data_IF_792964941481
#
_entry.id   IF_792964941481
#
_cell.length_a   1.000
_cell.length_b   1.000
_cell.length_c   1.000
_cell.angle_alpha   90.00
_cell.angle_beta   90.00
_cell.angle_gamma   90.00
#
_symmetry.space_group_name_H-M   'P 1'
#
loop_
_entity.id
_entity.type
_entity.pdbx_description
1 polymer ?
#
# COMPACT_ATOMS: atom_id res chain seq x y z
N UNK A 1 -16.02 -41.07 33.05
CA UNK A 1 -16.34 -40.79 31.40
C UNK A 1 -16.40 -39.18 31.91
N UNK A 2 -15.20 -38.24 30.89
CA UNK A 2 -15.32 -37.56 31.14
C UNK A 2 -16.00 -36.54 29.95
N UNK A 3 -17.30 -35.58 30.24
CA UNK A 3 -17.74 -34.88 29.72
C UNK A 3 -17.80 -33.66 29.34
N UNK A 4 -17.13 -33.63 27.37
CA UNK A 4 -16.54 -32.10 26.97
C UNK A 4 -17.66 -30.93 27.03
N UNK A 5 -17.54 -30.23 27.66
CA UNK A 5 -18.50 -29.21 27.81
C UNK A 5 -17.52 -28.76 26.70
N UNK A 6 -18.99 -28.41 25.88
CA UNK A 6 -19.14 -27.61 24.60
C UNK A 6 -18.94 -25.68 25.11
N UNK A 7 -18.04 -25.18 24.40
CA UNK A 7 -17.89 -23.91 24.74
C UNK A 7 -18.73 -22.95 23.74
N UNK A 8 -20.01 -22.16 24.11
CA UNK A 8 -20.09 -21.40 22.78
C UNK A 8 -19.12 -20.47 21.89
N UNK A 9 -18.76 -20.89 20.34
CA UNK A 9 -17.91 -19.97 19.61
C UNK A 9 -18.81 -18.83 19.09
N UNK A 10 -18.05 -17.65 19.43
CA UNK A 10 -18.42 -16.48 18.67
C UNK A 10 -17.86 -15.89 17.13
N UNK A 11 -18.98 -14.96 16.49
CA UNK A 11 -18.36 -14.94 15.21
C UNK A 11 -17.43 -13.80 15.27
N UNK A 12 -16.50 -13.89 14.71
CA UNK A 12 -14.96 -12.62 14.62
C UNK A 12 -15.54 -11.40 14.23
N UNK A 13 -16.56 -11.46 13.19
CA UNK A 13 -16.94 -10.37 12.68
C UNK A 13 -18.06 -9.40 13.19
N UNK A 14 -18.91 -10.42 13.75
CA UNK A 14 -19.95 -9.68 14.27
C UNK A 14 -20.46 -9.39 15.84
N UNK A 15 -20.08 -11.14 16.40
CA UNK A 15 -20.26 -11.57 18.31
C UNK A 15 -20.95 -12.43 17.90
N UNK A 16 -21.86 -12.74 17.26
CA UNK A 16 -23.22 -13.72 17.40
C UNK A 16 -22.65 -14.78 17.92
N UNK A 17 -23.27 -15.83 18.49
CA UNK A 17 -23.28 -17.07 18.79
C UNK A 17 -23.51 -18.17 17.30
N UNK A 18 -22.02 -18.99 17.25
CA UNK A 18 -22.15 -19.64 15.83
C UNK A 18 -22.29 -21.01 16.79
N UNK A 19 -23.24 -22.11 15.89
CA UNK A 19 -23.36 -23.66 16.54
C UNK A 19 -22.18 -24.07 15.26
N UNK A 20 -21.30 -25.02 15.97
CA UNK A 20 -20.39 -25.61 15.12
C UNK A 20 -20.86 -26.70 14.96
N UNK A 21 -21.17 -27.53 13.93
CA UNK A 21 -21.46 -29.20 14.05
C UNK A 21 -20.37 -29.77 13.65
N UNK A 22 -20.24 -31.27 14.48
CA UNK A 22 -19.43 -32.08 14.89
C UNK A 22 -18.54 -32.68 13.73
N UNK A 23 -18.55 -32.20 12.50
CA UNK A 23 -17.89 -32.18 11.14
C UNK A 23 -17.47 -31.39 10.22
N UNK A 24 -17.54 -30.41 10.54
CA UNK A 24 -17.86 -28.87 9.22
C UNK A 24 -16.44 -28.07 9.61
N UNK A 25 -15.14 -27.98 8.93
CA UNK A 25 -13.98 -27.35 9.07
C UNK A 25 -14.11 -25.75 8.54
N UNK A 26 -15.60 -25.68 7.93
CA UNK A 26 -15.95 -24.10 7.21
C UNK A 26 -17.26 -24.17 8.36
N UNK A 27 -17.92 -22.96 8.96
CA UNK A 27 -18.86 -22.71 9.29
C UNK A 27 -19.33 -21.26 8.96
N UNK A 28 -20.81 -20.95 8.85
CA UNK A 28 -21.13 -19.69 8.34
C UNK A 28 -21.79 -19.23 9.05
N UNK A 29 -21.52 -18.02 9.65
CA UNK A 29 -22.13 -17.16 10.94
C UNK A 29 -23.83 -16.86 9.77
N UNK A 30 -25.10 -17.48 10.97
CA UNK A 30 -26.49 -17.06 10.35
C UNK A 30 -26.56 -15.59 10.12
N UNK A 31 -25.88 -14.99 10.86
CA UNK A 31 -25.98 -13.26 11.22
C UNK A 31 -26.04 -12.70 9.82
N UNK A 32 -24.41 -13.14 10.45
CA UNK A 32 -23.54 -12.19 9.30
C UNK A 32 -23.29 -12.81 8.04
N UNK A 33 -23.26 -13.74 7.62
CA UNK A 33 -23.15 -14.55 6.30
C UNK A 33 -21.74 -14.67 6.18
N UNK A 34 -20.77 -14.09 7.31
CA UNK A 34 -19.22 -14.59 7.24
C UNK A 34 -18.63 -16.55 7.55
N UNK A 35 -17.95 -16.63 7.07
CA UNK A 35 -17.44 -18.13 6.55
C UNK A 35 -16.13 -18.07 7.39
N UNK A 36 -16.29 -18.78 8.68
CA UNK A 36 -14.86 -18.82 9.02
C UNK A 36 -14.21 -20.10 9.31
N UNK A 37 -12.80 -20.69 9.37
CA UNK A 37 -12.25 -21.72 9.25
C UNK A 37 -11.89 -22.42 10.72
N UNK A 38 -12.58 -23.51 11.25
CA UNK A 38 -12.50 -23.62 12.35
C UNK A 38 -10.84 -24.96 12.93
N UNK A 39 -9.87 -24.49 12.95
CA UNK A 39 -8.88 -24.78 13.28
C UNK A 39 -9.14 -25.85 14.38
N UNK A 40 -9.16 -27.35 14.11
CA UNK A 40 -9.42 -28.55 15.62
C UNK A 40 -7.94 -28.86 15.53
N UNK A 41 -7.86 -28.68 17.05
CA UNK A 41 -6.40 -29.10 17.25
C UNK A 41 -6.17 -30.36 16.76
N UNK A 42 -5.52 -30.92 15.84
CA UNK A 42 -4.94 -31.99 15.41
C UNK A 42 -4.83 -33.52 16.57
N UNK A 43 -5.16 -34.10 16.64
CA UNK A 43 -4.81 -35.54 17.19
C UNK A 43 -3.04 -35.24 17.30
N UNK A 44 -2.47 -35.69 18.57
CA UNK A 44 -1.42 -34.85 18.80
C UNK A 44 -0.37 -36.37 18.10
N UNK A 45 0.79 -35.90 17.31
CA UNK A 45 1.11 -36.92 16.03
C UNK A 45 1.63 -38.28 16.95
N UNK A 46 1.86 -39.40 16.69
CA UNK A 46 1.74 -40.62 17.63
C UNK A 46 3.40 -40.01 17.83
N UNK A 47 4.02 -40.81 19.12
CA UNK A 47 5.63 -40.53 19.73
C UNK A 47 6.20 -41.52 18.89
N UNK A 48 7.35 -40.59 18.09
CA UNK A 48 8.54 -41.09 17.29
C UNK A 48 8.62 -42.68 17.55
N UNK A 49 8.76 -43.26 16.88
CA UNK A 49 9.33 -45.27 17.13
C UNK A 49 10.97 -45.15 17.99
N UNK A 50 11.02 -45.45 19.07
CA UNK A 50 12.06 -45.84 19.81
C UNK A 50 13.59 -46.05 18.55
N UNK A 51 14.87 -45.49 18.74
CA UNK A 51 15.70 -45.68 17.39
C UNK A 51 16.29 -47.11 17.87
N UNK A 52 16.62 -47.90 16.51
CA UNK A 52 16.98 -49.43 17.06
C UNK A 52 18.27 -49.07 17.48
N UNK A 53 18.30 -49.98 18.53
CA UNK A 53 19.68 -50.00 19.03
C UNK A 53 20.34 -50.54 18.85
N UNK A 54 21.72 -50.17 18.38
CA UNK A 54 23.26 -51.14 17.77
C UNK A 54 23.50 -50.46 16.09
N UNK A 55 23.24 -49.38 16.06
CA UNK A 55 24.00 -49.39 14.61
C UNK A 55 25.08 -48.01 15.16
N UNK A 56 26.27 -48.32 14.42
CA UNK A 56 27.12 -46.97 14.64
C UNK A 56 27.06 -46.24 13.74
N UNK A 57 26.85 -44.70 13.98
CA UNK A 57 26.46 -43.78 13.17
C UNK A 57 27.59 -43.52 12.20
N UNK A 58 27.63 -43.62 10.75
CA UNK A 58 28.78 -43.15 9.92
C UNK A 58 28.72 -41.74 10.34
N UNK A 59 30.15 -41.41 10.37
CA UNK A 59 30.74 -40.17 10.63
C UNK A 59 30.58 -39.26 9.23
N UNK A 60 29.35 -38.43 9.05
CA UNK A 60 29.32 -37.93 7.62
C UNK A 60 30.52 -36.54 7.95
N UNK A 61 31.43 -36.30 7.16
CA UNK A 61 32.40 -35.31 6.97
C UNK A 61 31.57 -33.71 6.74
N UNK A 62 32.18 -33.01 8.38
CA UNK A 62 31.63 -31.77 8.07
C UNK A 62 31.60 -30.97 6.65
N UNK A 63 30.74 -30.83 5.80
CA UNK A 63 30.94 -29.73 4.74
C UNK A 63 31.13 -28.42 5.27
N UNK A 64 32.24 -27.84 5.39
CA UNK A 64 32.82 -26.16 5.62
C UNK A 64 32.36 -25.74 4.32
N UNK A 65 31.40 -24.93 4.49
CA UNK A 65 30.83 -24.05 3.67
C UNK A 65 31.80 -22.86 3.77
N UNK A 66 32.68 -22.01 2.69
CA UNK A 66 33.31 -21.50 2.38
C UNK A 66 32.65 -20.20 2.38
N UNK A 67 32.42 -19.30 3.00
CA UNK A 67 31.70 -18.15 2.74
C UNK A 67 32.85 -17.17 1.75
N UNK A 68 32.48 -17.00 0.83
CA UNK A 68 33.28 -16.15 -0.22
C UNK A 68 33.23 -14.37 0.57
N UNK A 69 34.59 -14.22 0.91
CA UNK A 69 34.95 -13.53 1.62
C UNK A 69 35.41 -12.44 0.27
N UNK A 70 34.48 -11.57 0.19
CA UNK A 70 34.52 -9.95 -0.88
C UNK A 70 35.27 -8.73 -0.24
N UNK A 71 36.22 -8.99 -0.74
CA UNK A 71 37.33 -8.02 -0.69
C UNK A 71 37.18 -6.84 -0.99
N UNK A 72 36.14 -5.90 -0.69
CA UNK A 72 36.00 -4.61 -0.85
C UNK A 72 36.83 -3.59 -0.77
N UNK A 73 38.08 -3.75 -1.14
CA UNK A 73 39.38 -2.41 -0.73
C UNK A 73 39.11 -1.55 -1.99
N UNK A 74 38.90 0.35 -1.31
CA UNK A 74 39.51 0.95 -2.38
C UNK A 74 37.48 1.96 -2.47
N UNK A 75 37.96 2.77 -2.06
CA UNK A 75 37.65 3.81 -2.87
C UNK A 75 37.11 4.85 -1.40
N UNK A 76 37.52 5.81 -0.83
CA UNK A 76 37.40 6.89 0.04
C UNK A 76 37.26 8.30 -1.18
N UNK A 77 36.68 8.64 -2.22
CA UNK A 77 36.59 9.91 -2.64
C UNK A 77 36.07 10.75 -1.34
N UNK A 78 36.82 11.87 -1.75
CA UNK A 78 36.39 13.23 -0.38
C UNK A 78 36.49 14.24 -1.76
N UNK A 79 34.85 14.43 -2.01
CA UNK A 79 34.48 15.89 -2.85
C UNK A 79 33.93 16.57 -2.36
N UNK A 80 35.44 17.60 -1.44
CA UNK A 80 35.59 18.90 -0.65
C UNK A 80 35.56 19.65 -1.75
N UNK A 81 34.26 20.75 -1.82
CA UNK A 81 34.47 21.83 -2.50
C UNK A 81 33.96 22.70 -3.74
N UNK A 82 32.37 22.86 -3.95
CA UNK A 82 32.62 23.94 -5.03
C UNK A 82 31.12 24.10 -4.46
N UNK A 83 30.75 25.68 -3.50
CA UNK A 83 29.85 26.70 -3.73
C UNK A 83 30.72 27.77 -4.02
N UNK A 84 30.62 28.48 -5.49
CA UNK A 84 30.39 29.37 -6.14
C UNK A 84 29.41 29.72 -6.90
N UNK A 85 28.13 30.42 -6.50
CA UNK A 85 27.51 31.48 -7.82
C UNK A 85 28.06 31.52 -8.75
N UNK A 86 27.07 31.28 -9.68
CA UNK A 86 26.70 32.39 -10.64
C UNK A 86 24.66 32.45 -11.31
N UNK A 87 24.51 33.35 -10.99
CA UNK A 87 23.02 33.54 -11.40
C UNK A 87 23.08 34.08 -13.31
N UNK A 88 22.69 33.71 -14.36
CA UNK A 88 22.19 34.41 -15.54
C UNK A 88 20.85 34.12 -15.80
N UNK A 89 20.06 34.96 -16.41
CA UNK A 89 18.80 35.03 -16.99
C UNK A 89 18.92 33.98 -18.48
N UNK A 90 18.16 33.72 -18.92
CA UNK A 90 17.02 33.96 -20.33
C UNK A 90 17.07 32.73 -21.36
N UNK A 91 15.86 32.51 -21.79
CA UNK A 91 15.55 32.30 -23.23
C UNK A 91 16.28 30.72 -23.41
N UNK A 92 15.59 29.43 -23.96
CA UNK A 92 14.26 29.43 -25.00
C UNK A 92 14.77 28.43 -26.13
N UNK A 93 14.09 27.50 -26.61
CA UNK A 93 14.21 26.93 -27.53
C UNK A 93 14.99 25.37 -28.07
N UNK A 94 13.97 24.73 -29.08
CA UNK A 94 14.21 23.17 -29.96
C UNK A 94 15.37 22.52 -29.47
N UNK A 95 14.81 20.97 -29.07
CA UNK A 95 14.16 20.19 -30.12
C UNK A 95 15.04 20.07 -31.04
N UNK A 96 15.63 19.10 -31.06
CA UNK A 96 15.65 17.62 -32.06
C UNK A 96 15.76 16.38 -31.42
N UNK A 97 14.69 15.39 -32.03
CA UNK A 97 14.75 14.07 -31.30
C UNK A 97 15.84 12.84 -31.91
N UNK A 98 16.74 12.03 -31.56
CA UNK A 98 17.10 10.92 -32.14
C UNK A 98 16.24 9.57 -31.75
N UNK A 99 15.56 9.28 -33.09
CA UNK A 99 15.25 7.87 -33.07
C UNK A 99 16.24 6.82 -32.98
N UNK A 100 15.83 5.79 -31.77
CA UNK A 100 16.57 5.06 -31.56
C UNK A 100 15.69 3.58 -31.36
N UNK A 101 15.65 2.60 -32.16
CA UNK A 101 14.76 1.21 -31.99
C UNK A 101 15.43 0.46 -31.24
N UNK A 102 14.84 -0.09 -30.05
CA UNK A 102 15.24 -1.54 -29.37
C UNK A 102 13.83 -2.46 -29.59
N UNK A 103 14.52 -3.82 -30.04
CA UNK A 103 14.19 -4.57 -30.31
C UNK A 103 14.48 -5.70 -29.02
N UNK A 104 13.59 -6.97 -28.67
CA UNK A 104 13.42 -7.84 -27.94
C UNK A 104 14.05 -7.93 -26.64
N UNK A 105 13.19 -8.59 -25.65
CA UNK A 105 13.49 -10.00 -25.42
C UNK A 105 12.32 -10.32 -24.33
N UNK A 106 11.32 -11.04 -24.43
CA UNK A 106 10.71 -12.05 -23.60
C UNK A 106 11.56 -13.33 -22.44
N UNK A 107 11.18 -12.87 -21.82
CA UNK A 107 11.30 -13.76 -20.91
C UNK A 107 10.37 -14.21 -19.82
N UNK A 108 10.30 -15.53 -20.15
CA UNK A 108 9.48 -16.76 -19.38
C UNK A 108 9.98 -16.47 -17.95
N UNK A 109 8.47 -16.07 -16.88
CA UNK A 109 8.58 -15.92 -15.54
C UNK A 109 7.57 -17.28 -15.28
N UNK A 110 8.42 -18.18 -14.59
CA UNK A 110 8.06 -19.81 -14.28
C UNK A 110 6.86 -19.68 -13.25
N UNK A 111 5.63 -20.60 -13.46
CA UNK A 111 4.27 -20.80 -12.80
C UNK A 111 4.92 -21.30 -11.46
N UNK A 112 4.92 -20.84 -10.38
CA UNK A 112 4.46 -21.71 -8.72
C UNK A 112 3.19 -21.69 -8.17
N UNK A 113 2.37 -22.77 -8.79
CA UNK A 113 1.09 -22.93 -8.70
C UNK A 113 0.68 -22.65 -7.18
N UNK A 114 -0.70 -21.70 -7.15
CA UNK A 114 -1.19 -21.41 -6.26
C UNK A 114 -2.64 -21.41 -6.37
N UNK A 115 -3.05 -22.91 -6.04
CA UNK A 115 -4.35 -23.06 -5.99
C UNK A 115 -5.66 -21.93 -6.45
N UNK A 116 -5.85 -21.71 -7.50
CA UNK A 116 -6.80 -20.60 -7.63
C UNK A 116 -8.27 -21.07 -7.56
N UNK A 117 -8.72 -20.82 -6.34
CA UNK A 117 -10.36 -20.28 -6.32
C UNK A 117 -10.84 -19.50 -7.63
N UNK A 118 -12.00 -20.16 -8.31
CA UNK A 118 -12.00 -19.86 -9.54
C UNK A 118 -13.08 -18.79 -9.55
N UNK A 119 -11.99 -16.96 -8.68
CA UNK A 119 -13.08 -16.10 -9.06
C UNK A 119 -13.79 -15.75 -10.10
N UNK A 120 -14.82 -15.57 -10.46
CA UNK A 120 -15.32 -15.77 -11.77
C UNK A 120 -15.33 -14.00 -12.47
N UNK A 121 -14.24 -14.26 -13.77
CA UNK A 121 -13.86 -13.17 -13.72
C UNK A 121 -14.95 -11.71 -13.91
N UNK A 122 -15.14 -10.82 -13.45
CA UNK A 122 -16.47 -10.01 -13.35
C UNK A 122 -16.16 -8.98 -14.55
N UNK A 123 -16.69 -8.92 -15.03
CA UNK A 123 -16.61 -8.43 -16.48
C UNK A 123 -16.20 -6.89 -15.84
N UNK A 124 -15.05 -6.21 -16.61
CA UNK A 124 -14.53 -5.22 -16.07
C UNK A 124 -15.29 -4.34 -16.64
N UNK A 125 -15.88 -3.34 -15.36
CA UNK A 125 -16.71 -2.18 -15.89
C UNK A 125 -15.65 -1.54 -16.59
N UNK A 126 -15.59 -0.76 -17.64
CA UNK A 126 -14.96 0.41 -18.47
C UNK A 126 -14.71 1.51 -17.42
N UNK A 127 -13.98 1.93 -16.90
CA UNK A 127 -13.39 3.53 -16.43
C UNK A 127 -13.90 4.27 -17.71
N UNK A 128 -15.02 5.11 -16.94
CA UNK A 128 -15.50 6.33 -17.76
C UNK A 128 -14.90 7.54 -17.91
N UNK A 129 -13.57 8.15 -17.26
CA UNK A 129 -12.95 9.46 -17.16
C UNK A 129 -11.63 9.25 -17.67
N UNK A 130 -11.22 10.00 -18.79
CA UNK A 130 -9.84 9.36 -19.27
C UNK A 130 -9.50 10.85 -19.38
N UNK A 131 -9.27 11.83 -18.48
CA UNK A 131 -8.77 13.12 -18.12
C UNK A 131 -7.53 12.60 -18.04
N UNK A 132 -6.04 13.48 -18.95
CA UNK A 132 -5.15 13.01 -18.70
C UNK A 132 -4.60 13.65 -17.46
N UNK A 133 -3.74 13.66 -17.08
CA UNK A 133 -2.95 14.13 -15.95
C UNK A 133 -2.09 15.47 -16.25
N UNK A 134 -2.59 16.69 -15.85
CA UNK A 134 -1.64 18.07 -15.98
C UNK A 134 -0.71 18.17 -15.35
N UNK A 135 0.16 17.94 -16.57
CA UNK A 135 1.81 18.42 -15.66
C UNK A 135 2.54 18.50 -16.70
N UNK A 136 3.27 20.07 -16.66
CA UNK A 136 4.60 20.33 -17.27
C UNK A 136 5.50 19.34 -18.01
N UNK A 137 6.21 18.19 -17.16
CA UNK A 137 6.51 17.12 -17.65
C UNK A 137 6.38 15.80 -16.76
N UNK A 138 5.90 15.15 -17.45
CA UNK A 138 5.02 13.71 -16.91
C UNK A 138 6.18 12.50 -16.35
N UNK A 139 7.25 12.87 -16.79
CA UNK A 139 8.18 12.43 -15.85
C UNK A 139 8.85 12.74 -14.81
N UNK A 140 8.27 13.80 -13.94
CA UNK A 140 8.44 14.26 -12.50
C UNK A 140 7.22 14.63 -12.44
N UNK A 141 6.37 14.15 -11.77
CA UNK A 141 5.21 14.56 -11.35
C UNK A 141 4.92 14.61 -9.63
N UNK A 142 4.69 15.60 -9.48
CA UNK A 142 4.61 15.51 -7.75
C UNK A 142 3.08 14.69 -7.39
N UNK A 143 3.22 13.67 -6.28
CA UNK A 143 2.41 13.38 -5.76
C UNK A 143 0.60 14.19 -5.31
N UNK A 144 1.31 15.87 -4.61
CA UNK A 144 0.62 16.41 -3.86
C UNK A 144 0.02 17.23 -5.23
N UNK A 145 0.39 17.38 -6.40
CA UNK A 145 -0.45 17.88 -7.72
C UNK A 145 -1.52 16.72 -8.35
N UNK A 146 -1.28 15.55 -8.35
CA UNK A 146 -1.64 14.59 -8.68
C UNK A 146 -3.26 14.40 -7.72
N UNK A 147 -3.07 14.51 -6.25
CA UNK A 147 -4.24 14.64 -5.66
C UNK A 147 -5.20 15.85 -5.58
N UNK A 148 -4.70 16.92 -5.92
CA UNK A 148 -5.31 18.36 -6.28
C UNK A 148 -5.96 17.76 -7.63
N UNK A 149 -5.92 17.23 -8.24
CA UNK A 149 -6.60 17.11 -9.87
C UNK A 149 -7.38 15.60 -9.36
N UNK A 150 -7.06 14.62 -8.78
CA UNK A 150 -7.89 13.47 -8.57
C UNK A 150 -8.91 13.96 -8.00
N UNK A 151 -9.02 15.06 -6.59
CA UNK A 151 -10.31 15.60 -6.51
C UNK A 151 -10.99 16.09 -6.69
N UNK A 152 -10.66 16.94 -8.04
CA UNK A 152 -11.28 17.63 -8.91
C UNK A 152 -12.06 16.50 -9.65
N UNK A 153 -11.67 15.51 -9.78
CA UNK A 153 -12.04 14.26 -10.95
C UNK A 153 -13.37 13.62 -9.78
N UNK A 154 -13.05 13.28 -8.57
CA UNK A 154 -13.80 12.41 -7.69
C UNK A 154 -15.00 13.82 -7.52
N UNK A 155 -15.17 14.66 -7.98
CA UNK A 155 -16.58 15.06 -7.95
C UNK A 155 -17.30 14.95 -8.99
N UNK A 156 -17.01 14.63 -10.28
CA UNK A 156 -17.15 14.16 -11.27
C UNK A 156 -18.04 12.30 -11.26
N UNK A 157 -17.40 11.84 -9.89
CA UNK A 157 -17.70 10.51 -9.88
C UNK A 157 -19.08 10.30 -8.85
N UNK A 158 -18.63 11.04 -7.72
CA UNK A 158 -19.24 10.71 -6.94
C UNK A 158 -19.58 12.51 -6.17
N UNK A 159 -20.57 13.09 -6.58
CA UNK A 159 -19.82 14.20 -5.38
C UNK A 159 -20.00 14.23 -3.72
N UNK A 160 -20.66 13.15 -3.28
CA UNK A 160 -20.31 12.82 -1.55
C UNK A 160 -18.92 11.85 -1.56
N UNK A 161 -18.24 11.78 -2.38
CA UNK A 161 -17.07 11.30 -2.06
C UNK A 161 -15.92 11.92 -1.18
N UNK A 162 -15.71 11.80 -0.05
CA UNK A 162 -14.42 12.05 0.90
C UNK A 162 -13.51 11.63 0.55
N UNK A 163 -12.17 12.04 0.15
CA UNK A 163 -10.67 11.65 0.29
C UNK A 163 -10.25 11.15 1.71
N UNK A 164 -9.75 9.93 1.63
CA UNK A 164 -9.05 8.88 2.82
C UNK A 164 -8.03 8.69 2.66
N UNK A 165 -7.50 8.81 1.59
CA UNK A 165 -5.63 8.57 1.32
C UNK A 165 -5.14 8.53 -0.09
N UNK A 166 -3.50 8.46 0.03
CA UNK A 166 -3.41 8.00 -1.61
C UNK A 166 -2.06 7.03 -1.30
N UNK A 167 -2.00 6.85 -2.20
CA UNK A 167 -0.91 5.59 -2.38
C UNK A 167 -0.19 5.61 -3.73
N UNK A 168 1.46 5.93 -3.77
CA UNK A 168 2.51 6.25 -5.13
C UNK A 168 3.45 5.15 -5.22
N UNK A 169 4.01 5.10 -5.94
CA UNK A 169 4.90 3.83 -6.36
C UNK A 169 5.66 4.27 -6.62
N UNK A 170 7.02 4.11 -6.62
CA UNK A 170 8.24 3.82 -7.91
C UNK A 170 8.74 5.71 -7.78
N UNK A 171 8.56 6.32 -6.76
CA UNK A 171 9.01 7.58 -6.45
C UNK A 171 10.72 7.55 -6.41
N UNK A 172 11.57 8.72 -7.48
CA UNK A 172 12.68 8.81 -7.13
C UNK A 172 12.65 10.54 -7.16
N UNK A 173 13.17 10.87 -6.03
CA UNK A 173 13.60 12.31 -5.54
C UNK A 173 12.34 12.70 -5.15
N UNK A 174 11.54 11.71 -4.78
CA UNK A 174 10.03 12.46 -4.15
C UNK A 174 8.98 12.46 -4.98
N UNK A 175 9.17 12.42 -6.52
CA UNK A 175 8.66 12.72 -7.78
C UNK A 175 8.25 11.58 -8.57
N UNK A 176 7.14 10.93 -9.23
CA UNK A 176 6.42 9.85 -10.05
C UNK A 176 7.06 10.19 -11.42
N UNK A 177 7.30 9.16 -11.75
CA UNK A 177 7.55 9.00 -13.61
C UNK A 177 6.38 8.49 -14.09
N UNK A 178 5.60 9.68 -14.56
CA UNK A 178 3.77 8.77 -15.08
C UNK A 178 3.61 8.08 -16.42
N UNK A 179 5.36 8.84 -17.15
CA UNK A 179 5.85 7.71 -18.74
C UNK A 179 6.14 6.71 -18.25
N UNK A 180 6.58 6.42 -16.71
CA UNK A 180 7.28 4.88 -16.74
C UNK A 180 6.55 4.26 -16.07
N UNK A 181 6.59 3.33 -14.76
CA UNK A 181 5.49 2.25 -14.40
C UNK A 181 5.42 3.01 -13.21
N UNK A 182 5.72 4.19 -12.45
CA UNK A 182 5.12 4.67 -11.61
C UNK A 182 3.22 5.18 -11.77
N UNK A 183 2.68 4.65 -10.46
CA UNK A 183 1.73 4.28 -10.25
C UNK A 183 0.84 5.43 -9.20
N UNK A 184 0.05 5.98 -9.30
CA UNK A 184 -1.18 6.95 -8.37
C UNK A 184 -2.49 6.25 -7.80
N UNK A 185 -2.20 6.41 -6.96
CA UNK A 185 -4.24 5.82 -6.39
C UNK A 185 -4.58 6.53 -5.52
N UNK A 186 -5.30 7.24 -5.71
CA UNK A 186 -5.98 8.12 -4.46
C UNK A 186 -7.43 7.83 -4.07
N UNK A 187 -7.63 7.47 -2.86
CA UNK A 187 -8.95 6.27 -2.29
C UNK A 187 -9.94 7.59 -1.72
N UNK A 188 -11.41 7.44 -2.22
CA UNK A 188 -12.57 8.06 -1.81
C UNK A 188 -13.36 7.03 -1.44
N UNK A 189 -14.26 7.16 -0.35
CA UNK A 189 -14.99 6.60 0.56
C UNK A 189 -16.39 7.73 0.66
N UNK A 190 -17.70 7.06 0.23
CA UNK A 190 -18.70 8.27 0.60
C UNK A 190 -19.78 7.40 1.59
N UNK A 191 -20.57 8.24 2.45
CA UNK A 191 -21.47 7.06 3.40
C UNK A 191 -22.95 8.44 3.33
N UNK A 192 -23.65 8.08 2.99
CA UNK A 192 -24.57 9.21 3.02
C UNK A 192 -26.14 8.48 3.66
N UNK A 193 -27.35 9.21 3.89
CA UNK A 193 -28.87 8.52 3.82
C UNK A 193 -29.66 9.16 3.17
N UNK A 194 -29.93 8.24 2.62
CA UNK A 194 -30.98 8.74 0.89
C UNK A 194 -32.22 8.79 2.04
N UNK A 195 -32.61 9.92 1.77
CA UNK A 195 -34.16 9.88 2.43
C UNK A 195 -35.86 9.08 1.49
N UNK A 196 -35.17 9.09 0.38
CA UNK A 196 -36.09 8.50 -0.68
C UNK A 196 -36.22 7.13 0.03
N UNK A 197 -35.72 6.20 0.53
CA UNK A 197 -35.63 4.42 1.30
C UNK A 197 -36.06 4.85 2.60
N UNK A 198 -36.74 3.89 2.87
CA UNK A 198 -37.33 3.69 4.13
C UNK A 198 -35.99 3.06 4.95
N UNK A 199 -36.49 3.58 6.86
CA UNK A 199 -34.87 3.72 7.26
C UNK A 199 -34.48 2.39 7.82
N UNK A 200 -33.07 1.88 7.53
CA UNK A 200 -32.64 1.04 7.37
C UNK A 200 -31.67 0.18 6.30
N UNK A 201 -32.58 1.11 5.52
CA UNK A 201 -32.64 0.92 3.57
C UNK A 201 -31.71 1.96 2.95
N UNK A 202 -32.04 3.19 3.83
CA UNK A 202 -31.59 4.69 3.36
C UNK A 202 -30.15 4.76 3.62
N UNK A 203 -29.15 3.97 4.40
CA UNK A 203 -27.83 4.09 4.13
C UNK A 203 -27.57 3.70 2.56
N UNK A 204 -27.00 4.94 2.38
CA UNK A 204 -25.85 4.76 0.63
C UNK A 204 -24.64 4.82 1.05
N UNK A 205 -23.40 3.82 0.61
CA UNK A 205 -22.09 3.64 1.31
C UNK A 205 -21.41 2.95 -0.07
N UNK A 206 -20.00 3.60 0.33
CA UNK A 206 -19.08 2.60 -1.19
C UNK A 206 -17.83 3.70 -0.94
N UNK A 207 -17.18 2.82 -1.75
CA UNK A 207 -15.61 3.24 -2.32
C UNK A 207 -15.21 3.36 -3.77
N UNK A 208 -14.58 3.92 -4.09
CA UNK A 208 -13.92 4.26 -5.35
C UNK A 208 -12.38 4.36 -5.86
N UNK A 209 -11.67 4.42 -6.08
CA UNK A 209 -10.14 5.01 -6.34
C UNK A 209 -9.79 5.72 -7.85
N UNK A 210 -9.27 6.91 -7.46
CA UNK A 210 -8.35 7.73 -8.74
C UNK A 210 -7.09 6.80 -9.22
N UNK A 211 -6.69 6.55 -10.28
CA UNK A 211 -6.02 5.49 -10.58
C UNK A 211 -5.09 7.27 -11.22
N UNK A 212 -3.75 7.09 -11.35
CA UNK A 212 -3.20 8.03 -12.17
C UNK A 212 -1.87 6.97 -12.68
N UNK A 213 -1.67 7.49 -14.49
CA UNK A 213 -1.23 6.54 -15.05
C UNK A 213 -0.24 7.68 -16.27
N UNK A 214 0.47 6.91 -17.14
CA UNK A 214 0.72 7.50 -18.54
C UNK A 214 -0.53 7.75 -19.10
N UNK A 215 -1.10 6.94 -19.12
CA UNK A 215 -2.98 7.53 -19.75
C UNK A 215 -3.71 8.36 -18.95
N UNK A 216 -3.38 8.83 -18.15
CA UNK A 216 -3.86 9.64 -17.48
C UNK A 216 -4.50 9.21 -15.92
N UNK A 217 -6.40 9.90 -15.64
CA UNK A 217 -6.92 9.01 -14.84
C UNK A 217 -7.62 8.58 -15.33
N UNK A 218 -8.00 7.63 -14.35
CA UNK A 218 -8.93 6.45 -14.24
C UNK A 218 -9.66 5.98 -13.31
N UNK A 219 -11.32 5.72 -12.97
CA UNK A 219 -11.34 5.47 -12.21
C UNK A 219 -11.84 4.41 -11.83
N UNK A 220 -11.46 3.45 -11.13
CA UNK A 220 -11.03 1.79 -10.43
C UNK A 220 -11.93 1.40 -9.31
N UNK A 221 -12.52 0.74 -9.57
CA UNK A 221 -13.52 -0.04 -8.47
C UNK A 221 -14.37 0.71 -8.02
N UNK A 222 -15.35 1.32 -8.75
CA UNK A 222 -16.45 1.72 -7.72
C UNK A 222 -17.74 0.70 -7.19
N UNK A 223 -16.61 0.30 -5.78
CA UNK A 223 -17.65 -0.55 -4.72
C UNK A 223 -19.10 0.41 -4.39
N UNK A 224 -19.77 -0.44 -4.96
CA UNK A 224 -21.22 0.03 -4.10
C UNK A 224 -21.54 -1.18 -2.96
N UNK A 225 -20.88 -1.53 -1.70
CA UNK A 225 -21.01 -2.67 -1.30
C UNK A 225 -21.02 -2.37 -0.14
N UNK A 226 -22.21 -2.80 0.96
CA UNK A 226 -21.83 -2.26 2.42
C UNK A 226 -20.38 -3.17 2.66
N UNK A 227 -19.71 -2.01 3.31
CA UNK A 227 -18.39 -2.41 4.00
C UNK A 227 -16.89 -1.48 3.74
N UNK A 228 -17.46 -1.00 2.50
CA UNK A 228 -16.06 -0.30 1.66
C UNK A 228 -15.88 0.74 2.30
N UNK A 229 -16.84 1.58 2.67
CA UNK A 229 -16.39 2.91 3.30
C UNK A 229 -16.24 2.51 4.89
N UNK A 230 -15.23 1.86 5.28
CA UNK A 230 -14.58 1.53 6.70
C UNK A 230 -14.52 2.63 7.67
N UNK A 231 -13.42 3.91 6.80
CA UNK A 231 -13.14 5.26 7.28
C UNK A 231 -14.66 5.96 7.68
N UNK A 232 -15.57 6.42 7.12
CA UNK A 232 -17.09 6.86 7.35
C UNK A 232 -17.31 6.06 8.26
N UNK A 233 -17.48 4.99 8.11
CA UNK A 233 -18.83 3.69 9.00
C UNK A 233 -18.62 4.14 10.57
N UNK A 234 -17.15 4.65 11.39
CA UNK A 234 -16.87 5.14 12.60
C UNK A 234 -17.37 6.43 12.61
N UNK A 235 -17.84 7.25 13.68
CA UNK A 235 -18.34 7.85 13.39
C UNK A 235 -17.29 9.24 14.13
N UNK A 236 -16.08 8.54 15.16
CA UNK A 236 -15.01 9.31 15.55
C UNK A 236 -14.08 8.88 14.40
N UNK A 237 -13.76 8.35 13.48
CA UNK A 237 -12.81 8.56 12.61
C UNK A 237 -13.84 9.05 11.32
N UNK A 238 -15.07 9.43 11.22
CA UNK A 238 -15.19 10.14 10.03
C UNK A 238 -15.58 11.86 9.85
N UNK A 239 -15.26 12.23 11.01
CA UNK A 239 -14.67 13.90 11.91
C UNK A 239 -13.31 14.05 11.08
N UNK A 240 -12.54 13.28 10.71
CA UNK A 240 -10.91 13.17 10.67
C UNK A 240 -10.90 13.39 8.80
N UNK A 241 -12.13 13.19 8.29
CA UNK A 241 -12.33 13.60 6.57
C UNK A 241 -13.63 14.60 5.86
N UNK A 242 -12.86 14.77 5.21
CA UNK A 242 -12.04 14.30 3.67
C UNK A 242 -10.46 14.65 4.64
N UNK A 243 -9.50 14.05 3.90
CA UNK A 243 -8.63 14.33 4.29
C UNK A 243 -7.82 15.58 3.63
N UNK A 244 -6.95 16.97 4.74
CA UNK A 244 -6.71 18.03 3.65
C UNK A 244 -5.62 17.58 2.51
N UNK A 245 -6.16 18.07 1.97
CA UNK A 245 -5.11 18.16 0.49
C UNK A 245 -2.91 18.64 1.03
N UNK A 246 -2.73 18.59 0.90
CA UNK A 246 -1.48 18.18 1.74
C UNK A 246 -0.47 19.61 1.08
N UNK A 247 0.04 20.40 1.51
CA UNK A 247 0.75 21.79 1.56
C UNK A 247 2.25 21.55 1.65
N UNK A 248 2.76 20.35 2.38
CA UNK A 248 4.01 20.40 1.76
C UNK A 248 4.17 18.88 0.84
N UNK A 249 4.72 19.54 0.26
CA UNK A 249 4.45 18.48 -1.51
C UNK A 249 5.67 17.60 -0.70
N UNK A 250 5.03 16.48 -1.92
CA UNK A 250 6.16 15.26 -1.55
C UNK A 250 7.69 15.20 -1.62
N UNK A 251 7.82 15.98 -2.93
CA UNK A 251 9.33 16.91 -3.20
C UNK A 251 9.71 17.21 -1.65
N UNK A 252 9.16 18.31 -1.49
CA UNK A 252 9.94 18.99 -0.26
C UNK A 252 9.92 17.95 0.99
N UNK A 253 9.06 17.13 1.15
CA UNK A 253 8.82 16.11 2.52
C UNK A 253 10.26 15.19 2.02
N UNK A 254 10.69 14.51 0.63
CA UNK A 254 11.39 14.25 0.14
C UNK A 254 12.98 14.61 0.81
N UNK A 255 13.18 15.59 0.84
CA UNK A 255 14.59 16.58 0.83
C UNK A 255 14.41 16.39 2.35
N UNK A 256 13.77 16.35 3.21
CA UNK A 256 13.66 15.73 4.46
C UNK A 256 13.88 14.86 4.73
N UNK A 257 13.32 13.79 3.84
CA UNK A 257 13.43 12.21 4.52
C UNK A 257 15.41 12.02 3.70
N UNK A 258 15.89 12.69 3.24
CA UNK A 258 16.94 12.38 2.81
C UNK A 258 18.33 13.36 3.30
N UNK A 259 17.35 14.55 4.33
CA UNK A 259 18.28 14.88 5.35
C UNK A 259 18.35 14.37 6.60
N UNK A 260 17.57 13.29 6.90
CA UNK A 260 17.36 12.63 7.63
C UNK A 260 18.10 11.64 7.61
N UNK A 261 18.48 11.37 6.51
CA UNK A 261 19.68 9.66 6.43
C UNK A 261 18.71 8.78 4.83
N UNK A 262 18.15 9.16 4.92
CA UNK A 262 17.45 8.34 3.22
C UNK A 262 18.30 8.60 1.90
N UNK A 263 18.87 7.56 1.66
CA UNK A 263 19.52 7.83 0.53
C UNK A 263 19.09 8.88 -0.97
N UNK A 264 19.48 9.87 -1.39
CA UNK A 264 19.04 10.49 -2.31
C UNK A 264 18.62 9.97 -3.47
N UNK A 265 19.30 9.18 -4.13
CA UNK A 265 18.84 8.37 -5.19
C UNK A 265 17.66 6.84 -4.75
N UNK A 266 17.73 7.01 -3.92
CA UNK A 266 16.17 5.56 -3.44
C UNK A 266 15.43 5.45 -4.08
N UNK A 267 14.42 4.91 -4.46
CA UNK A 267 13.20 4.87 -4.81
C UNK A 267 12.17 3.98 -3.86
N UNK A 268 11.58 4.80 -3.40
CA UNK A 268 9.88 4.59 -2.58
C UNK A 268 8.99 4.63 -3.20
N UNK A 269 8.39 3.95 -2.30
CA UNK A 269 7.13 3.96 -2.17
C UNK A 269 6.24 5.19 -0.93
N UNK A 270 4.85 5.58 -1.46
CA UNK A 270 5.07 6.74 -1.22
C UNK A 270 3.35 6.30 -0.09
N UNK A 271 2.93 6.71 0.84
CA UNK A 271 2.29 5.83 1.59
C UNK A 271 1.18 7.85 2.22
N UNK A 272 0.52 8.20 1.63
CA UNK A 272 -0.93 9.21 1.89
C UNK A 272 -1.83 9.31 2.90
N UNK A 273 -1.76 9.22 4.30
CA UNK A 273 -3.07 9.43 5.21
C UNK A 273 -3.08 9.70 6.10
N UNK A 274 -3.97 9.14 7.17
CA UNK A 274 -3.50 9.78 8.63
C UNK A 274 -3.45 8.89 8.91
N UNK A 275 -2.31 8.26 10.10
CA UNK A 275 -1.47 7.02 10.63
C UNK A 275 -2.17 7.20 12.11
N UNK A 276 -3.06 6.30 12.10
CA UNK A 276 -4.29 6.00 13.80
C UNK A 276 -2.81 5.04 14.44
N UNK A 277 -1.56 5.83 14.72
CA UNK A 277 -0.28 5.75 15.90
C UNK A 277 -1.69 5.57 16.91
N UNK A 278 -1.44 4.57 18.12
CA UNK A 278 -2.33 4.48 19.26
C UNK A 278 -1.71 5.81 20.30
N UNK A 279 -1.22 7.03 19.86
CA UNK A 279 -0.85 7.92 21.40
C UNK A 279 -1.01 8.90 20.42
N UNK A 280 -0.57 9.25 19.14
CA UNK A 280 -0.35 10.61 18.30
C UNK A 280 -1.29 11.45 17.99
N UNK A 281 -1.39 12.63 18.01
CA UNK A 281 -2.49 13.52 17.20
C UNK A 281 -2.63 12.95 15.91
N UNK A 282 -3.63 12.86 15.11
CA UNK A 282 -3.92 12.35 14.10
C UNK A 282 -3.23 13.05 12.92
N UNK A 283 -2.30 13.47 13.13
CA UNK A 283 -1.24 14.01 11.76
C UNK A 283 -1.22 13.43 10.77
N UNK A 284 -1.80 14.01 9.56
CA UNK A 284 -1.82 13.94 8.42
C UNK A 284 0.03 14.09 7.87
N UNK A 285 0.50 12.81 6.69
CA UNK A 285 1.71 12.52 6.69
C UNK A 285 2.06 11.62 5.47
N UNK A 286 3.35 12.19 5.04
CA UNK A 286 3.93 11.25 3.93
C UNK A 286 4.53 9.94 4.63
N UNK A 287 4.50 9.01 4.47
CA UNK A 287 5.52 7.72 4.80
C UNK A 287 6.00 7.43 3.75
N UNK A 288 7.41 7.59 3.76
CA UNK A 288 8.05 6.86 2.61
C UNK A 288 8.77 5.65 2.99
N UNK A 289 8.69 4.67 2.01
CA UNK A 289 9.33 3.89 2.50
C UNK A 289 10.33 2.81 1.29
N UNK A 290 11.07 3.02 1.40
CA UNK A 290 11.99 2.18 0.55
C UNK A 290 12.05 0.38 0.79
N UNK A 291 11.75 -0.26 -0.31
CA UNK A 291 12.05 -1.87 -0.45
C UNK A 291 12.61 -2.29 0.07
N UNK A 292 12.30 -3.62 1.13
CA UNK A 292 13.51 -4.29 1.86
C UNK A 292 13.95 -2.82 2.35
N UNK A 293 14.32 -1.81 2.92
CA UNK A 293 15.12 -1.00 4.02
C UNK A 293 14.28 -0.23 4.80
N UNK A 294 13.20 -1.00 5.50
CA UNK A 294 12.47 -0.40 7.11
C UNK A 294 13.23 0.94 7.62
N UNK A 295 14.98 0.75 7.72
CA UNK A 295 15.64 1.76 8.60
C UNK A 295 15.66 2.97 7.82
N UNK A 296 15.15 3.08 6.56
CA UNK A 296 15.38 4.23 5.46
C UNK A 296 13.63 4.72 5.68
N UNK A 297 12.71 4.18 6.21
CA UNK A 297 11.17 4.25 6.66
C UNK A 297 10.99 5.99 6.79
N UNK A 298 10.37 6.64 6.39
CA UNK A 298 10.09 8.08 6.95
C UNK A 298 9.10 8.75 7.43
N UNK A 299 8.24 9.24 8.23
CA UNK A 299 7.25 9.97 8.53
C UNK A 299 7.11 11.42 8.14
N UNK A 300 6.49 12.04 7.54
CA UNK A 300 6.84 13.19 7.79
C UNK A 300 5.50 14.43 7.38
N UNK A 301 5.24 15.01 8.31
CA UNK A 301 3.74 15.88 8.32
C UNK A 301 3.88 16.46 6.92
N UNK A 302 2.61 16.76 6.55
CA UNK A 302 2.06 16.40 4.98
C UNK A 302 1.54 17.94 5.38
N UNK A 303 1.26 18.99 6.27
CA UNK A 303 1.00 20.42 6.45
C UNK A 303 2.39 21.23 6.12
N UNK A 304 3.37 20.88 7.17
CA UNK A 304 4.46 21.76 7.34
C UNK A 304 6.26 20.99 7.26
N UNK A 305 6.16 19.87 6.50
CA UNK A 305 7.19 19.46 6.16
C UNK A 305 7.97 18.75 7.60
N UNK A 306 7.67 18.43 8.81
CA UNK A 306 8.59 18.24 9.98
C UNK A 306 8.37 16.84 10.17
N UNK A 307 9.86 16.32 10.25
CA UNK A 307 9.88 15.23 10.27
C UNK A 307 9.00 14.57 11.74
N UNK A 308 8.22 13.40 11.65
CA UNK A 308 7.35 13.35 12.30
C UNK A 308 7.83 11.67 13.20
N UNK A 309 8.68 11.00 12.11
CA UNK A 309 8.94 9.81 12.76
C UNK A 309 10.37 9.38 11.88
N UNK A 310 11.50 8.73 12.81
CA UNK A 310 12.96 7.93 11.87
C UNK A 310 12.29 6.69 12.64
N UNK A 311 12.60 5.57 11.05
CA UNK A 311 12.51 4.29 11.99
C UNK A 311 13.37 3.84 12.03
N UNK A 312 14.58 4.26 11.85
CA UNK A 312 16.25 3.78 12.11
C UNK A 312 16.34 4.24 13.38
N UNK A 313 15.40 4.85 14.38
CA UNK A 313 15.77 4.81 15.66
C UNK A 313 15.01 4.43 16.59
N UNK A 314 14.16 3.13 16.18
CA UNK A 314 13.41 2.49 16.88
C UNK A 314 14.39 0.61 17.33
N UNK A 315 15.45 1.21 17.32
CA UNK A 315 16.23 -0.11 17.93
C UNK A 315 16.82 0.27 18.91
#
# INVERSE_FOLDING_TARGET
>A
MAVAKLVPIRCPTCGADITVGNQQAVVTCSYCQTSCQVTRPGKPPPPPPPPPMGQPMPMQPMRVVELPRTSNAGSVIVIAGLVMTLGIAGAVVAALGSSASMVGSSADDSEVGSRSGGSKKSKGRKSKIANPVVAKNLKKVDPADVIRQAVKQAKKVEKQGKMTGGHFTELSGGLMNLKGKSKGFVTFEYRWSDPSKPAGKDVVEGSFYINSDSKGFNVWAHHKNRGTASNLRDPKRAKAYPVPIPTCTAAQAWAVAVKSGVPADAVSTVHWGKVHSFKSDQKMQWSFRVEGHDEYRREIDAKDCKLLRNWAKRR
#
